data_IF_539743093879
#
_entry.id   IF_539743093879
#
_cell.length_a   1.000
_cell.length_b   1.000
_cell.length_c   1.000
_cell.angle_alpha   90.00
_cell.angle_beta   90.00
_cell.angle_gamma   90.00
#
_symmetry.space_group_name_H-M   'P 1'
#
loop_
_entity.id
_entity.type
_entity.pdbx_description
1 polymer ?
#
# COMPACT_ATOMS: atom_id res chain seq x y z
N UNK A 1 -29.73 -35.57 -20.47
CA UNK A 1 -29.63 -34.63 -21.07
C UNK A 1 -30.02 -32.98 -19.98
N UNK A 2 -30.66 -32.92 -18.85
CA UNK A 2 -31.74 -32.33 -18.34
C UNK A 2 -30.30 -31.59 -17.19
N UNK A 3 -29.07 -32.93 -16.66
CA UNK A 3 -28.07 -32.52 -15.34
C UNK A 3 -26.82 -31.83 -16.08
N UNK A 4 -26.44 -32.48 -17.03
CA UNK A 4 -25.55 -31.91 -18.03
C UNK A 4 -25.44 -30.49 -18.42
N UNK A 5 -26.85 -30.18 -18.48
CA UNK A 5 -26.77 -28.79 -18.71
C UNK A 5 -26.50 -27.71 -17.37
N UNK A 6 -26.54 -28.23 -16.18
CA UNK A 6 -26.95 -27.39 -14.69
C UNK A 6 -25.34 -27.39 -14.21
N UNK A 7 -24.61 -28.30 -14.86
CA UNK A 7 -22.98 -28.35 -14.36
C UNK A 7 -22.30 -26.93 -15.02
N UNK A 8 -22.66 -26.79 -16.30
CA UNK A 8 -21.95 -25.89 -17.53
C UNK A 8 -22.04 -24.17 -16.86
N UNK A 9 -23.55 -24.27 -16.21
CA UNK A 9 -23.91 -23.15 -15.83
C UNK A 9 -23.50 -22.44 -13.99
N UNK A 10 -22.26 -23.56 -13.51
CA UNK A 10 -21.94 -23.02 -11.99
C UNK A 10 -20.33 -22.60 -12.66
N UNK A 11 -19.93 -23.09 -13.69
CA UNK A 11 -18.80 -22.46 -14.48
C UNK A 11 -18.58 -21.84 -14.83
N UNK A 12 -19.48 -21.03 -15.83
CA UNK A 12 -19.94 -19.80 -16.70
C UNK A 12 -20.15 -18.57 -15.69
N UNK A 13 -20.38 -18.97 -14.15
CA UNK A 13 -20.48 -17.62 -13.03
C UNK A 13 -19.45 -17.81 -12.64
N UNK A 14 -18.07 -18.12 -12.27
CA UNK A 14 -16.97 -18.19 -11.17
C UNK A 14 -16.03 -17.27 -12.37
N UNK A 15 -16.42 -17.40 -13.82
CA UNK A 15 -14.69 -16.63 -14.15
C UNK A 15 -15.48 -15.22 -14.23
N UNK A 16 -16.37 -14.69 -14.34
CA UNK A 16 -16.58 -13.32 -13.97
C UNK A 16 -15.97 -12.55 -12.30
N UNK A 17 -15.54 -13.09 -11.54
CA UNK A 17 -15.62 -12.84 -10.08
C UNK A 17 -13.88 -12.66 -10.11
N UNK A 18 -12.88 -13.12 -11.10
CA UNK A 18 -11.77 -13.26 -10.43
C UNK A 18 -10.34 -11.90 -11.41
N UNK A 19 -11.39 -10.66 -11.99
CA UNK A 19 -11.10 -9.66 -12.78
C UNK A 19 -10.98 -8.94 -11.49
N UNK A 20 -10.84 -8.67 -10.47
CA UNK A 20 -10.43 -7.74 -9.17
C UNK A 20 -9.06 -7.49 -9.49
N UNK A 21 -8.71 -5.93 -10.42
CA UNK A 21 -7.48 -5.60 -10.82
C UNK A 21 -7.47 -5.18 -9.84
N UNK A 22 -5.90 -5.74 -8.79
CA UNK A 22 -5.54 -5.18 -7.42
C UNK A 22 -5.30 -3.22 -7.76
N UNK A 23 -5.71 -2.53 -6.94
CA UNK A 23 -5.19 -1.22 -7.06
C UNK A 23 -3.47 -1.40 -6.80
N UNK A 24 -2.79 -0.32 -8.25
CA UNK A 24 -1.52 -0.27 -7.67
C UNK A 24 -1.18 0.71 -5.70
N UNK A 25 0.01 -0.03 -5.65
CA UNK A 25 -0.11 0.83 -4.31
C UNK A 25 0.40 2.43 -3.99
N UNK A 26 -0.20 2.95 -3.43
CA UNK A 26 -0.33 4.69 -3.05
C UNK A 26 1.67 4.84 -2.91
N UNK A 27 2.02 5.62 -3.56
CA UNK A 27 3.32 6.21 -3.39
C UNK A 27 3.33 7.58 -2.39
N UNK A 28 4.15 7.35 -1.42
CA UNK A 28 4.15 8.06 -0.56
C UNK A 28 5.53 8.76 -0.08
N UNK A 29 5.97 9.85 -0.27
CA UNK A 29 7.11 10.54 -0.25
C UNK A 29 7.58 11.02 1.20
N UNK A 30 8.49 10.85 1.94
CA UNK A 30 9.01 11.31 3.00
C UNK A 30 9.68 12.65 3.14
N UNK A 31 9.67 13.60 3.54
CA UNK A 31 11.16 14.97 3.33
C UNK A 31 11.46 15.33 4.81
N UNK A 32 12.59 15.11 4.98
CA UNK A 32 12.33 15.39 6.39
C UNK A 32 14.29 16.82 7.06
N UNK A 33 13.80 17.25 7.67
CA UNK A 33 15.01 18.54 7.81
C UNK A 33 16.20 18.05 8.06
N UNK A 34 15.91 17.10 9.66
CA UNK A 34 16.52 16.44 10.39
C UNK A 34 17.19 15.41 10.37
N UNK A 35 18.22 14.50 10.41
CA UNK A 35 18.55 13.17 10.43
C UNK A 35 17.30 12.10 11.08
N UNK A 36 17.03 11.12 10.79
CA UNK A 36 16.41 9.86 11.74
C UNK A 36 17.28 9.62 12.70
N UNK A 37 18.33 9.65 12.95
CA UNK A 37 19.10 9.34 14.42
C UNK A 37 18.80 9.87 15.49
N UNK A 38 18.84 11.55 15.50
CA UNK A 38 18.81 12.35 16.46
C UNK A 38 17.53 12.02 17.90
N UNK A 39 16.96 11.54 17.37
CA UNK A 39 16.02 10.87 18.17
C UNK A 39 15.09 12.09 18.67
N UNK A 40 14.70 12.57 17.96
CA UNK A 40 13.78 14.06 17.83
C UNK A 40 12.68 14.12 17.57
N UNK A 41 12.19 15.07 16.19
CA UNK A 41 11.23 15.54 15.69
C UNK A 41 11.42 14.89 14.43
N UNK A 42 12.44 14.55 13.62
CA UNK A 42 12.60 13.55 12.75
C UNK A 42 12.11 11.89 13.03
N UNK A 43 12.48 11.55 14.09
CA UNK A 43 12.68 10.42 14.91
C UNK A 43 10.99 10.05 14.57
N UNK A 44 10.30 10.59 15.91
CA UNK A 44 8.80 10.76 15.54
C UNK A 44 8.41 10.47 14.43
N UNK A 45 8.45 11.54 13.21
CA UNK A 45 7.91 11.32 11.98
C UNK A 45 7.86 9.60 11.33
N UNK A 46 9.51 9.46 11.51
CA UNK A 46 9.88 7.96 10.92
C UNK A 46 8.91 7.26 11.43
N UNK A 47 8.91 7.23 13.20
CA UNK A 47 7.96 5.98 13.86
C UNK A 47 6.41 5.86 13.46
N UNK A 48 6.24 7.06 13.39
CA UNK A 48 4.99 7.63 12.07
C UNK A 48 4.50 6.70 10.77
N UNK A 49 5.77 6.85 9.79
CA UNK A 49 5.83 6.26 8.90
C UNK A 49 5.64 5.14 9.00
N UNK A 50 6.14 4.44 9.82
CA UNK A 50 6.41 2.77 10.05
C UNK A 50 5.12 1.81 10.58
N UNK A 51 4.05 3.13 11.68
CA UNK A 51 2.98 2.64 11.54
C UNK A 51 2.26 2.96 10.38
N UNK A 52 2.23 3.95 9.84
CA UNK A 52 1.57 3.88 8.26
C UNK A 52 2.01 2.38 7.75
N UNK A 53 2.61 1.99 7.27
CA UNK A 53 3.04 1.03 6.50
C UNK A 53 2.65 -0.31 7.56
N UNK A 54 2.91 -0.72 8.66
CA UNK A 54 2.18 -1.75 9.35
C UNK A 54 0.37 -1.73 9.40
N UNK A 55 -0.35 -0.32 9.08
CA UNK A 55 -1.67 0.00 9.19
C UNK A 55 -1.92 -0.42 7.76
N UNK A 56 -1.58 0.27 6.79
CA UNK A 56 -1.85 0.36 5.46
C UNK A 56 -1.21 -1.09 4.49
N UNK A 57 -0.41 -1.91 5.16
CA UNK A 57 0.07 -3.01 4.37
C UNK A 57 0.75 -2.83 2.69
N UNK A 58 -0.06 -3.73 2.41
CA UNK A 58 0.47 -4.06 0.72
C UNK A 58 -0.98 -2.54 -0.18
N UNK A 59 -1.44 -2.08 0.56
CA UNK A 59 -2.07 -0.24 0.17
C UNK A 59 -1.15 0.48 0.02
N UNK A 60 -0.06 0.34 0.55
CA UNK A 60 0.92 1.61 0.12
C UNK A 60 2.30 0.93 0.07
N UNK A 61 2.99 2.55 -0.93
CA UNK A 61 4.49 2.40 -0.41
C UNK A 61 5.21 3.10 -0.18
N UNK A 62 6.36 3.28 0.40
CA UNK A 62 6.28 4.59 1.21
C UNK A 62 8.42 5.01 1.23
N UNK A 63 8.37 6.25 0.62
CA UNK A 63 10.34 6.31 0.59
C UNK A 63 10.58 7.51 1.09
N UNK A 64 11.62 7.88 1.67
CA UNK A 64 12.13 9.18 2.62
C UNK A 64 13.70 9.37 2.05
N UNK A 65 13.87 10.76 2.18
CA UNK A 65 14.78 11.28 2.38
C UNK A 65 15.43 12.04 3.79
N UNK A 66 16.45 12.47 4.14
CA UNK A 66 16.63 13.01 5.09
C UNK A 66 17.62 14.29 4.86
N UNK A 67 17.72 15.12 5.36
CA UNK A 67 18.71 16.27 5.56
C UNK A 67 18.47 17.22 4.38
N UNK A 68 17.14 17.48 3.99
CA UNK A 68 16.70 18.79 2.84
C UNK A 68 16.39 19.96 3.70
N UNK A 69 17.41 20.86 3.31
CA UNK A 69 17.16 21.96 3.72
C UNK A 69 15.80 22.56 3.63
N UNK A 70 15.51 23.36 4.79
CA UNK A 70 14.01 24.33 4.71
C UNK A 70 14.62 25.19 4.42
N UNK A 71 13.10 25.42 2.96
CA UNK A 71 13.60 26.53 2.02
C UNK A 71 13.60 27.75 2.96
N UNK A 72 14.29 28.65 1.67
CA UNK A 72 14.31 30.21 2.22
C UNK A 72 12.74 30.77 2.66
#
# INVERSE_FOLDING_TARGET
>A
MSVLRRLAAVLGLGACALAAEAAEPLKIGFVYVGPVGDHGWTYQHELGRRELVEHFGDKVKTSFVENVAEGA
#
